data_IF_753027219472
#
_entry.id   IF_753027219472
#
_cell.length_a   1.000
_cell.length_b   1.000
_cell.length_c   1.000
_cell.angle_alpha   90.00
_cell.angle_beta   90.00
_cell.angle_gamma   90.00
#
_symmetry.space_group_name_H-M   'P 1'
#
loop_
_entity.id
_entity.type
_entity.pdbx_description
1 polymer ?
#
# COMPACT_ATOMS: atom_id res chain seq x y z
N UNK A 1 12.94 -7.73 -32.48
CA UNK A 1 12.31 -7.90 -30.68
C UNK A 1 10.95 -7.92 -31.19
N UNK A 2 9.60 -7.34 -31.95
CA UNK A 2 8.38 -7.79 -32.00
C UNK A 2 8.48 -8.98 -32.43
N UNK A 3 8.84 -9.76 -33.23
CA UNK A 3 8.27 -11.26 -33.36
C UNK A 3 9.01 -12.25 -32.25
N UNK A 4 9.86 -11.85 -31.08
CA UNK A 4 9.87 -12.47 -29.93
C UNK A 4 8.68 -12.33 -29.40
N UNK A 5 8.12 -11.31 -28.92
CA UNK A 5 7.38 -10.80 -28.02
C UNK A 5 5.89 -11.80 -28.71
N UNK A 6 5.94 -12.41 -30.11
CA UNK A 6 4.65 -12.91 -30.47
C UNK A 6 4.87 -14.62 -30.23
N UNK A 7 6.29 -14.92 -30.45
CA UNK A 7 6.29 -16.18 -30.58
C UNK A 7 6.31 -17.32 -29.01
N UNK A 8 7.05 -16.17 -27.97
CA UNK A 8 7.15 -16.54 -26.56
C UNK A 8 5.92 -16.48 -25.90
N UNK A 9 5.16 -17.18 -25.03
CA UNK A 9 3.93 -17.15 -24.60
C UNK A 9 4.67 -16.72 -23.23
N UNK A 10 5.59 -16.86 -22.29
CA UNK A 10 5.75 -16.12 -21.47
C UNK A 10 6.47 -15.25 -21.40
N UNK A 11 6.95 -14.48 -22.35
CA UNK A 11 7.26 -12.98 -22.21
C UNK A 11 5.72 -12.30 -22.98
N UNK A 12 5.18 -12.95 -23.99
CA UNK A 12 3.74 -12.35 -23.40
C UNK A 12 2.96 -12.19 -22.33
N UNK A 13 2.65 -12.94 -21.72
CA UNK A 13 2.34 -12.98 -20.20
C UNK A 13 3.02 -12.11 -19.17
N UNK A 14 4.04 -12.22 -19.29
CA UNK A 14 5.02 -11.22 -18.39
C UNK A 14 4.58 -9.91 -18.66
N UNK A 15 4.80 -9.46 -20.48
CA UNK A 15 4.33 -7.89 -20.34
C UNK A 15 3.13 -7.79 -20.39
N UNK A 16 2.04 -8.23 -20.61
CA UNK A 16 0.80 -8.19 -20.63
C UNK A 16 0.37 -7.85 -18.47
N UNK A 17 1.45 -8.42 -17.76
CA UNK A 17 1.46 -8.04 -16.38
C UNK A 17 1.65 -7.22 -16.05
N UNK A 18 2.56 -6.28 -16.46
CA UNK A 18 3.80 -5.40 -16.16
C UNK A 18 2.84 -4.44 -16.83
N UNK A 19 2.00 -4.18 -17.92
CA UNK A 19 1.20 -3.67 -18.82
C UNK A 19 0.00 -3.25 -17.28
N UNK A 20 -0.47 -4.27 -17.33
CA UNK A 20 -1.80 -4.37 -16.69
C UNK A 20 -1.63 -3.51 -15.30
N UNK A 21 0.20 -4.24 -14.67
CA UNK A 21 0.53 -3.40 -13.38
C UNK A 21 0.50 -1.86 -13.58
N UNK A 22 1.05 -1.27 -14.45
CA UNK A 22 1.33 0.19 -14.20
C UNK A 22 0.01 1.17 -14.45
N UNK A 23 -1.35 0.36 -14.71
CA UNK A 23 -2.81 0.88 -14.68
C UNK A 23 -3.29 0.22 -13.63
N UNK A 24 -2.60 -0.50 -12.61
CA UNK A 24 -3.22 -1.09 -11.50
C UNK A 24 -3.03 0.60 -10.23
N UNK A 25 -2.51 1.01 -10.55
CA UNK A 25 -1.73 1.84 -9.86
C UNK A 25 -2.76 3.00 -9.45
N UNK A 26 -3.82 2.95 -10.76
CA UNK A 26 -4.89 4.26 -11.01
C UNK A 26 -5.69 4.63 -9.25
N UNK A 27 -6.10 4.03 -8.74
CA UNK A 27 -6.60 4.22 -7.06
C UNK A 27 -6.26 5.77 -7.20
N UNK A 28 -5.00 6.39 -7.05
CA UNK A 28 -4.17 6.99 -6.35
C UNK A 28 -4.89 8.31 -7.08
N UNK A 29 -5.48 8.49 -7.97
CA UNK A 29 -6.14 9.40 -9.20
C UNK A 29 -7.39 10.30 -7.97
N UNK A 30 -8.01 9.33 -7.05
CA UNK A 30 -9.16 9.73 -6.12
C UNK A 30 -8.46 10.27 -5.43
N UNK A 31 -7.76 10.65 -5.29
CA UNK A 31 -6.93 11.04 -3.38
C UNK A 31 -7.01 12.30 -3.64
N UNK A 32 -6.96 13.17 -4.81
CA UNK A 32 -6.97 14.63 -5.01
C UNK A 32 -8.16 14.92 -5.43
N UNK A 33 -9.33 14.30 -5.53
CA UNK A 33 -10.66 14.14 -5.19
C UNK A 33 -11.47 14.45 -4.05
N UNK A 34 -10.75 13.75 -2.90
CA UNK A 34 -11.39 13.87 -1.69
C UNK A 34 -11.80 15.08 -1.23
N UNK A 35 -10.72 16.27 -1.13
CA UNK A 35 -11.31 17.74 -0.58
C UNK A 35 -12.75 18.33 -1.44
N UNK A 36 -12.76 18.19 -2.87
CA UNK A 36 -14.15 18.16 -3.62
C UNK A 36 -14.61 17.37 -3.08
N UNK A 37 -15.11 16.46 -2.88
CA UNK A 37 -16.17 15.46 -2.28
C UNK A 37 -16.24 16.20 -0.99
N UNK A 38 -15.60 16.68 0.04
CA UNK A 38 -16.06 16.95 1.25
C UNK A 38 -17.06 18.02 0.75
N UNK A 39 -16.76 19.27 0.21
CA UNK A 39 -17.26 20.08 -0.65
C UNK A 39 -18.72 20.08 -0.84
N UNK A 40 -18.77 19.23 -1.34
CA UNK A 40 -19.63 18.94 -2.65
C UNK A 40 -20.82 18.42 -1.56
N UNK A 41 -20.30 17.04 -0.70
CA UNK A 41 -21.82 16.39 0.09
C UNK A 41 -22.25 16.73 1.33
N UNK A 42 -20.87 17.89 1.64
CA UNK A 42 -21.17 18.59 2.83
C UNK A 42 -20.68 17.60 3.91
N UNK A 43 -20.02 16.86 4.15
CA UNK A 43 -19.56 16.14 4.95
C UNK A 43 -18.01 16.13 5.54
N UNK A 44 -17.75 16.22 6.35
CA UNK A 44 -17.00 16.73 7.53
C UNK A 44 -15.65 16.43 6.70
N UNK A 45 -14.15 16.89 7.11
CA UNK A 45 -12.86 16.88 6.30
C UNK A 45 -12.72 14.82 7.02
N UNK A 46 -12.96 15.13 8.46
CA UNK A 46 -12.49 13.16 8.87
C UNK A 46 -13.88 12.04 8.20
N UNK A 47 -14.84 12.76 7.98
CA UNK A 47 -15.85 12.42 6.81
C UNK A 47 -15.44 11.26 6.14
N UNK A 48 -15.16 12.61 5.16
CA UNK A 48 -14.19 12.52 3.74
C UNK A 48 -13.05 11.72 3.90
N UNK A 49 -12.28 11.49 4.80
CA UNK A 49 -11.21 10.68 5.24
C UNK A 49 -11.59 9.39 4.91
N UNK A 50 -12.80 8.82 5.50
CA UNK A 50 -13.38 7.73 5.59
C UNK A 50 -13.47 6.99 4.12
N UNK A 51 -13.13 7.36 2.81
CA UNK A 51 -12.74 6.93 1.70
C UNK A 51 -11.64 6.03 1.62
N UNK A 52 -10.39 6.39 2.18
CA UNK A 52 -9.37 6.00 2.11
C UNK A 52 -9.44 4.47 3.03
N UNK A 53 -10.02 4.94 4.11
CA UNK A 53 -10.34 3.96 5.31
C UNK A 53 -11.28 2.75 4.69
N UNK A 54 -12.55 3.13 3.95
CA UNK A 54 -13.42 2.07 3.11
C UNK A 54 -12.62 1.20 2.34
N UNK A 55 -11.70 2.04 1.29
CA UNK A 55 -10.77 1.95 0.84
C UNK A 55 -9.80 0.62 1.62
N UNK A 56 -9.10 0.50 2.58
CA UNK A 56 -7.86 -0.24 2.89
C UNK A 56 -8.84 -1.35 3.81
N UNK A 57 -10.00 -1.11 4.24
CA UNK A 57 -11.18 -2.42 5.16
C UNK A 57 -10.88 -3.21 3.29
N UNK A 58 -11.39 -2.66 2.47
CA UNK A 58 -11.91 -3.60 0.81
C UNK A 58 -10.55 -4.20 0.72
N UNK A 59 -9.69 -3.75 0.72
CA UNK A 59 -8.41 -4.82 0.26
C UNK A 59 -8.10 -5.65 1.18
N UNK A 60 -8.49 -5.30 2.67
CA UNK A 60 -8.32 -6.50 3.88
C UNK A 60 -9.33 -7.92 3.27
N UNK A 61 -10.57 -7.43 3.25
CA UNK A 61 -11.75 -8.24 2.75
C UNK A 61 -11.30 -9.04 1.04
N UNK A 62 -10.76 -8.02 0.33
CA UNK A 62 -10.27 -8.76 -1.05
C UNK A 62 -9.88 -9.99 -0.42
N UNK A 63 -8.30 -9.38 0.14
CA UNK A 63 -7.39 -10.23 0.11
C UNK A 63 -8.00 -11.51 0.72
N UNK A 64 -8.97 -11.78 1.75
CA UNK A 64 -9.69 -13.16 1.66
C UNK A 64 -9.98 -13.97 0.62
N UNK A 65 -10.98 -12.75 0.27
CA UNK A 65 -11.55 -13.57 -1.48
C UNK A 65 -11.09 -13.94 -2.43
N UNK A 66 -9.46 -13.29 -2.62
CA UNK A 66 -8.45 -13.69 -3.54
C UNK A 66 -8.24 -14.95 -3.60
N UNK A 67 -7.44 -15.61 -1.88
CA UNK A 67 -7.07 -16.76 -1.67
C UNK A 67 -8.00 -17.98 -1.86
N UNK A 68 -9.82 -17.51 -1.88
CA UNK A 68 -10.59 -18.31 -2.06
C UNK A 68 -10.53 -18.13 -3.52
N UNK A 69 -11.11 -17.61 -4.23
CA UNK A 69 -10.93 -17.64 -5.64
C UNK A 69 -10.01 -17.94 -6.47
N UNK A 70 -8.83 -17.45 -6.28
CA UNK A 70 -7.20 -18.25 -6.87
C UNK A 70 -7.38 -20.03 -6.67
N UNK A 71 -7.79 -20.31 -5.47
CA UNK A 71 -7.72 -21.50 -5.02
C UNK A 71 -9.16 -22.25 -5.98
N UNK A 72 -9.98 -21.79 -5.99
CA UNK A 72 -11.45 -22.62 -6.83
C UNK A 72 -10.88 -22.16 -8.00
N UNK A 73 -10.85 -21.34 -8.41
CA UNK A 73 -11.29 -20.86 -10.39
C UNK A 73 -9.94 -20.35 -11.32
N UNK A 74 -8.79 -20.46 -10.09
CA UNK A 74 -7.61 -20.15 -10.83
C UNK A 74 -7.59 -18.55 -11.19
N UNK A 75 -6.03 -18.44 -11.43
CA UNK A 75 -5.21 -17.04 -11.87
C UNK A 75 -5.80 -15.69 -12.40
N UNK A 76 -6.49 -16.32 -13.74
CA UNK A 76 -7.04 -15.66 -14.84
C UNK A 76 -8.09 -15.11 -14.23
N UNK A 77 -9.47 -15.93 -13.76
CA UNK A 77 -10.44 -15.21 -13.31
C UNK A 77 -10.07 -13.97 -12.50
N UNK A 78 -9.33 -14.11 -11.63
CA UNK A 78 -8.82 -12.71 -10.78
C UNK A 78 -7.95 -11.80 -11.06
N UNK A 79 -7.72 -12.23 -12.02
CA UNK A 79 -7.03 -11.43 -13.16
C UNK A 79 -7.73 -10.39 -13.45
N UNK A 80 -8.94 -10.76 -14.26
CA UNK A 80 -9.99 -10.43 -15.13
C UNK A 80 -11.02 -9.65 -14.48
N UNK A 81 -11.22 -10.56 -12.96
CA UNK A 81 -12.27 -9.93 -12.33
C UNK A 81 -12.33 -8.77 -11.60
N UNK A 82 -10.71 -8.83 -11.10
CA UNK A 82 -10.71 -7.66 -10.33
C UNK A 82 -10.56 -6.30 -10.78
N UNK A 83 -9.56 -5.93 -11.88
CA UNK A 83 -9.84 -5.09 -12.58
C UNK A 83 -11.75 -4.69 -13.30
N UNK A 84 -11.95 -5.06 -13.86
CA UNK A 84 -13.37 -5.63 -14.42
C UNK A 84 -14.24 -4.92 -13.07
N UNK A 85 -14.41 -5.25 -11.64
CA UNK A 85 -14.91 -4.74 -10.73
C UNK A 85 -14.82 -3.86 -10.21
N UNK A 86 -13.57 -3.59 -10.47
CA UNK A 86 -12.77 -2.01 -9.95
C UNK A 86 -13.31 -0.96 -10.86
N UNK A 87 -13.44 -0.52 -12.00
CA UNK A 87 -13.74 -0.40 -13.07
C UNK A 87 -15.38 0.20 -12.86
N UNK A 88 -16.17 -1.14 -12.67
CA UNK A 88 -17.65 -0.73 -12.90
C UNK A 88 -18.26 -0.29 -11.51
N UNK A 89 -17.49 -0.57 -10.28
CA UNK A 89 -17.77 0.02 -9.31
C UNK A 89 -17.56 1.55 -9.36
N UNK A 90 -16.28 2.03 -9.90
CA UNK A 90 -15.64 3.39 -9.96
C UNK A 90 -16.42 4.50 -11.10
N UNK A 91 -17.55 3.44 -11.85
CA UNK A 91 -18.22 4.29 -13.02
C UNK A 91 -19.69 4.49 -11.74
N UNK A 92 -20.35 3.47 -11.28
CA UNK A 92 -21.39 3.69 -10.63
C UNK A 92 -21.07 5.29 -9.73
N UNK A 93 -19.97 5.70 -9.19
CA UNK A 93 -20.06 6.92 -8.54
C UNK A 93 -20.20 8.10 -9.29
N UNK A 94 -20.65 7.80 -10.71
CA UNK A 94 -20.87 8.98 -11.60
C UNK A 94 -22.73 9.36 -11.20
N UNK A 95 -22.99 8.19 -10.45
CA UNK A 95 -24.60 8.67 -10.34
C UNK A 95 -24.92 8.08 -8.68
N UNK A 96 -23.73 8.42 -7.89
CA UNK A 96 -24.06 8.04 -6.41
C UNK A 96 -24.87 9.20 -5.97
N UNK A 97 -26.20 9.56 -5.36
CA UNK A 97 -26.71 10.42 -4.92
C UNK A 97 -26.61 10.73 -3.57
N UNK A 98 -25.63 9.84 -2.44
CA UNK A 98 -24.83 10.02 -1.39
C UNK A 98 -23.45 9.61 -1.18
N UNK A 99 -22.93 10.16 0.07
CA UNK A 99 -21.63 10.11 0.20
C UNK A 99 -21.64 8.34 0.61
N UNK A 100 -22.14 7.76 1.33
CA UNK A 100 -22.50 6.66 1.71
C UNK A 100 -22.11 5.71 1.00
N UNK A 101 -22.94 5.78 -0.33
CA UNK A 101 -22.80 5.35 -1.24
C UNK A 101 -21.01 4.73 -2.53
N UNK A 102 -20.68 5.92 -2.47
CA UNK A 102 -18.88 5.81 -2.87
C UNK A 102 -18.35 5.46 -2.11
N UNK A 103 -18.63 5.62 -0.24
CA UNK A 103 -17.92 4.89 0.45
C UNK A 103 -18.06 3.10 0.52
N UNK A 104 -19.12 2.92 0.14
CA UNK A 104 -19.71 1.60 -0.40
C UNK A 104 -18.47 1.04 -1.97
N UNK A 105 -18.69 1.82 -2.39
CA UNK A 105 -18.37 1.77 -4.14
C UNK A 105 -16.63 1.89 -3.47
N UNK A 106 -15.95 2.90 -2.70
CA UNK A 106 -14.56 2.64 -2.62
C UNK A 106 -13.91 0.92 -1.81
N UNK A 107 -14.59 0.54 -0.92
CA UNK A 107 -14.60 -0.74 -0.36
C UNK A 107 -14.56 -1.67 -1.06
N UNK A 108 -15.58 -2.02 -2.17
CA UNK A 108 -15.73 -2.67 -3.63
C UNK A 108 -14.60 -2.40 -4.17
N UNK A 109 -13.84 -1.15 -4.34
CA UNK A 109 -12.77 -0.76 -5.12
C UNK A 109 -11.51 -1.47 -4.67
N UNK A 110 -11.20 -1.21 -3.19
CA UNK A 110 -10.20 -1.61 -2.18
C UNK A 110 -10.51 -3.37 -2.76
N UNK A 111 -11.09 -4.12 -2.45
CA UNK A 111 -11.56 -5.58 -2.33
C UNK A 111 -10.72 -5.89 -4.14
N UNK A 112 -11.64 -4.88 -5.36
CA UNK A 112 -10.92 -5.29 -6.54
C UNK A 112 -9.49 -5.29 -6.51
N UNK A 113 -8.87 -3.91 -5.80
CA UNK A 113 -7.49 -3.75 -6.31
C UNK A 113 -6.62 -4.93 -5.87
N UNK A 114 -7.21 -5.62 -4.32
CA UNK A 114 -6.63 -6.16 -3.37
C UNK A 114 -6.61 -7.78 -4.21
N UNK A 115 -8.01 -8.19 -5.05
CA UNK A 115 -7.51 -9.22 -5.69
C UNK A 115 -6.82 -9.47 -6.91
N UNK A 116 -7.11 -8.19 -7.88
CA UNK A 116 -5.81 -8.31 -8.90
C UNK A 116 -4.56 -8.10 -8.41
N UNK A 117 -4.00 -7.36 -7.40
CA UNK A 117 -2.55 -7.12 -6.74
C UNK A 117 -2.26 -9.49 -6.42
N UNK A 118 -2.99 -9.98 -5.79
CA UNK A 118 -2.39 -11.09 -5.29
C UNK A 118 -2.30 -12.25 -6.55
N UNK A 119 -2.95 -12.04 -7.32
CA UNK A 119 -3.42 -13.13 -8.69
C UNK A 119 -2.26 -12.55 -9.61
N UNK A 120 -2.07 -11.44 -9.53
CA UNK A 120 -0.31 -10.50 -10.35
C UNK A 120 0.66 -11.00 -10.08
N UNK A 121 0.56 -11.12 -8.46
CA UNK A 121 2.27 -11.75 -7.69
C UNK A 121 2.03 -13.23 -8.07
N UNK A 122 1.02 -14.10 -8.07
CA UNK A 122 0.93 -15.48 -7.88
C UNK A 122 1.53 -15.82 -9.76
N UNK A 123 0.88 -14.98 -10.62
CA UNK A 123 0.55 -15.25 -12.42
C UNK A 123 2.59 -15.42 -12.88
N UNK A 124 2.86 -13.74 -11.76
CA UNK A 124 4.33 -13.82 -12.18
C UNK A 124 5.28 -14.44 -11.89
N UNK A 125 4.74 -15.32 -10.33
CA UNK A 125 5.82 -16.12 -9.58
C UNK A 125 5.80 -17.34 -10.87
N UNK A 126 4.22 -17.68 -11.70
CA UNK A 126 4.23 -18.85 -11.87
C UNK A 126 4.73 -19.23 -13.90
N UNK A 127 5.37 -17.83 -14.18
CA UNK A 127 5.40 -17.59 -15.27
C UNK A 127 6.76 -17.17 -15.29
N UNK A 128 7.59 -16.76 -14.26
CA UNK A 128 8.97 -16.49 -14.17
C UNK A 128 9.75 -18.06 -13.75
N UNK A 129 11.05 -18.12 -14.46
CA UNK A 129 11.48 -18.98 -13.99
C UNK A 129 12.24 -19.31 -12.46
N UNK A 130 12.36 -20.11 -11.73
CA UNK A 130 13.24 -20.18 -10.48
C UNK A 130 14.34 -19.19 -10.00
N UNK A 131 14.92 -19.07 -11.02
CA UNK A 131 16.10 -17.79 -10.68
C UNK A 131 15.91 -16.45 -11.10
N UNK A 132 14.78 -16.62 -11.64
CA UNK A 132 14.35 -14.95 -12.16
C UNK A 132 12.93 -14.51 -11.30
N UNK A 133 12.47 -15.09 -10.02
CA UNK A 133 11.44 -14.96 -9.58
C UNK A 133 11.21 -13.37 -8.83
N UNK A 134 12.41 -13.45 -8.14
CA UNK A 134 12.59 -11.92 -7.53
C UNK A 134 12.73 -10.90 -8.12
N UNK A 135 13.02 -10.87 -9.93
CA UNK A 135 13.66 -10.34 -10.47
C UNK A 135 12.37 -9.49 -11.05
N UNK A 136 10.96 -10.22 -11.17
CA UNK A 136 9.80 -10.39 -11.59
C UNK A 136 9.08 -9.51 -10.85
N UNK A 137 9.15 -10.29 -9.61
CA UNK A 137 8.28 -9.52 -8.40
C UNK A 137 8.77 -7.84 -8.30
N UNK A 138 10.02 -7.71 -7.99
CA UNK A 138 10.59 -6.46 -7.82
C UNK A 138 10.41 -5.90 -8.60
N UNK A 139 9.85 -5.79 -10.24
CA UNK A 139 9.75 -5.78 -11.28
C UNK A 139 8.09 -5.02 -11.38
N UNK A 140 7.25 -5.74 -10.97
CA UNK A 140 6.03 -5.77 -11.09
C UNK A 140 5.80 -4.43 -9.67
N UNK A 141 6.55 -4.65 -8.84
CA UNK A 141 6.15 -3.33 -7.61
C UNK A 141 6.65 -2.37 -8.28
N UNK A 142 7.87 -2.29 -8.90
CA UNK A 142 8.58 -1.08 -9.57
C UNK A 142 7.67 -0.46 -10.72
N UNK A 143 7.19 -1.19 -11.30
CA UNK A 143 6.39 -0.63 -12.72
C UNK A 143 4.81 0.09 -11.72
N UNK A 144 4.32 -1.02 -10.42
CA UNK A 144 3.25 -0.06 -9.42
C UNK A 144 3.26 0.84 -9.35
N UNK A 145 4.58 1.18 -8.74
CA UNK A 145 4.72 2.51 -8.06
C UNK A 145 4.70 3.64 -9.08
N UNK A 146 5.36 3.44 -10.18
CA UNK A 146 5.53 4.41 -11.68
C UNK A 146 3.91 4.78 -11.62
N UNK A 147 3.78 4.31 -11.96
CA UNK A 147 1.77 4.03 -12.27
C UNK A 147 0.79 4.97 -11.36
N UNK A 148 1.23 4.35 -9.78
CA UNK A 148 0.94 5.11 -8.45
C UNK A 148 1.45 6.80 -8.42
N UNK A 149 2.33 6.90 -8.64
CA UNK A 149 3.25 7.95 -8.59
C UNK A 149 2.47 9.38 -9.48
N UNK A 150 2.31 8.67 -11.02
CA UNK A 150 1.31 9.81 -11.83
C UNK A 150 0.35 10.09 -11.83
N UNK A 151 -0.35 8.82 -11.54
CA UNK A 151 -1.96 8.80 -10.97
C UNK A 151 -2.88 10.15 -10.87
N UNK A 152 -2.32 10.38 -9.02
CA UNK A 152 -3.07 11.73 -8.37
C UNK A 152 -2.48 12.96 -9.38
N UNK A 153 -1.83 13.30 -10.12
CA UNK A 153 -1.88 14.15 -10.87
C UNK A 153 -2.62 14.39 -11.83
N UNK A 154 -2.42 13.10 -12.74
CA UNK A 154 -3.80 13.27 -13.55
C UNK A 154 -5.22 13.04 -13.08
N UNK A 155 -5.37 12.92 -11.83
CA UNK A 155 -6.44 12.41 -11.24
C UNK A 155 -6.81 14.26 -10.98
N UNK A 156 -5.65 15.09 -10.04
CA UNK A 156 -6.04 16.36 -9.94
C UNK A 156 -6.59 16.81 -11.22
N UNK A 157 -5.59 17.11 -12.10
CA UNK A 157 -6.36 17.67 -13.21
C UNK A 157 -7.41 17.27 -13.93
N UNK A 158 -7.87 16.02 -13.85
CA UNK A 158 -9.07 15.90 -14.16
C UNK A 158 -10.30 16.05 -13.17
N UNK A 159 -9.90 16.36 -12.06
CA UNK A 159 -10.95 16.85 -11.15
C UNK A 159 -10.90 18.15 -11.00
N UNK A 160 -10.14 19.05 -11.41
CA UNK A 160 -9.97 20.72 -11.53
C UNK A 160 -10.49 20.86 -12.95
N UNK A 161 -10.19 20.25 -14.29
CA UNK A 161 -10.69 20.97 -15.58
C UNK A 161 -11.90 20.34 -15.56
N UNK A 162 -13.00 19.38 -15.16
CA UNK A 162 -14.03 18.50 -15.45
C UNK A 162 -14.98 18.78 -14.22
N UNK A 163 -14.64 17.65 -13.07
CA UNK A 163 -14.91 17.44 -11.92
C UNK A 163 -14.44 16.18 -11.36
N UNK A 164 -14.87 16.20 -10.13
CA UNK A 164 -14.57 15.27 -9.21
C UNK A 164 -14.66 13.36 -10.06
N UNK A 165 -16.04 13.73 -10.69
CA UNK A 165 -16.70 12.37 -11.62
C UNK A 165 -15.52 12.15 -12.36
N UNK A 166 -14.78 12.68 -12.65
CA UNK A 166 -13.69 12.76 -14.25
C UNK A 166 -12.83 11.78 -13.89
N UNK A 167 -12.34 12.37 -12.34
CA UNK A 167 -11.07 11.58 -11.65
C UNK A 167 -11.14 9.98 -11.96
N UNK A 168 -12.87 9.28 -10.82
CA UNK A 168 -13.31 8.14 -11.15
C UNK A 168 -13.51 7.47 -12.74
N UNK A 169 -13.47 8.44 -13.51
CA UNK A 169 -14.07 7.46 -15.04
C UNK A 169 -12.67 7.21 -14.95
N UNK A 170 -11.47 8.30 -14.98
CA UNK A 170 -10.21 8.36 -15.53
C UNK A 170 -10.06 6.50 -14.78
N UNK A 171 -10.02 6.73 -13.55
CA UNK A 171 -9.49 5.26 -12.81
C UNK A 171 -10.32 4.02 -13.27
N UNK A 172 -11.73 4.18 -13.95
CA UNK A 172 -12.75 3.16 -14.52
C UNK A 172 -11.70 2.74 -15.67
N UNK A 173 -11.23 3.35 -16.54
CA UNK A 173 -10.70 3.62 -17.96
C UNK A 173 -9.25 2.88 -17.44
N UNK A 174 -8.53 3.60 -16.78
CA UNK A 174 -7.13 2.71 -16.60
C UNK A 174 -7.39 1.23 -15.95
N UNK A 175 -8.45 0.74 -15.02
CA UNK A 175 -8.59 -0.39 -14.47
C UNK A 175 -9.44 -1.40 -15.80
N UNK A 176 -10.26 -1.12 -16.63
CA UNK A 176 -10.55 -1.17 -17.52
C UNK A 176 -9.50 -1.90 -18.56
N UNK A 177 -8.53 -1.19 -19.11
CA UNK A 177 -7.60 -1.83 -19.91
C UNK A 177 -6.69 -2.70 -19.34
N UNK A 178 -6.79 -2.81 -18.12
CA UNK A 178 -6.26 -4.04 -17.06
C UNK A 178 -7.12 -5.29 -17.46
N UNK A 179 -7.95 -5.35 -17.43
CA UNK A 179 -8.72 -6.95 -18.44
C UNK A 179 -8.58 -7.37 -19.70
N UNK A 180 -8.36 -6.76 -20.54
CA UNK A 180 -8.13 -7.52 -21.58
C UNK A 180 -6.38 -8.52 -21.38
N UNK A 181 -6.00 -7.55 -20.45
CA UNK A 181 -4.17 -8.32 -20.68
C UNK A 181 -4.60 -9.13 -19.45
N UNK A 182 -5.20 -8.92 -18.46
CA UNK A 182 -5.29 -10.32 -17.94
C UNK A 182 -6.26 -11.63 -18.84
N UNK A 183 -6.07 -11.74 -19.90
CA UNK A 183 -6.70 -13.14 -20.85
C UNK A 183 -5.55 -13.63 -21.45
N UNK A 184 -4.87 -12.54 -21.78
CA UNK A 184 -3.47 -12.70 -22.10
C UNK A 184 -2.84 -13.81 -21.26
N UNK A 185 -2.82 -13.14 -20.40
CA UNK A 185 -1.47 -14.36 -19.24
C UNK A 185 -2.43 -15.66 -19.48
N UNK A 186 -1.45 -17.09 -19.33
CA UNK A 186 -2.18 -18.21 -19.44
C UNK A 186 -2.65 -18.58 -18.10
N UNK A 187 -3.51 -19.30 -18.19
CA UNK A 187 -4.21 -20.06 -16.99
C UNK A 187 -3.45 -20.75 -16.38
N UNK A 188 -2.94 -20.91 -15.35
CA UNK A 188 -2.18 -21.81 -14.78
C UNK A 188 -2.77 -22.48 -14.11
N UNK A 189 -4.04 -23.48 -13.99
CA UNK A 189 -4.80 -24.64 -13.35
C UNK A 189 -3.88 -24.58 -12.02
N UNK A 190 -4.26 -24.70 -11.11
CA UNK A 190 -3.66 -24.73 -9.59
C UNK A 190 -3.45 -26.48 -10.11
N UNK A 191 -1.96 -26.35 -9.87
CA UNK A 191 -1.42 -28.19 -10.07
C UNK A 191 -1.72 -27.77 -8.63
N UNK A 192 -2.75 -28.94 -7.99
CA UNK A 192 -2.71 -29.34 -6.74
C UNK A 192 -1.65 -30.16 -6.19
N UNK A 193 -0.94 -29.44 -5.72
CA UNK A 193 0.45 -29.97 -5.09
C UNK A 193 -0.30 -30.75 -4.12
N UNK A 194 -0.54 -31.46 -3.29
CA UNK A 194 -1.25 -32.53 -2.28
C UNK A 194 -2.44 -31.77 -2.18
N UNK A 195 -3.41 -32.97 -1.58
CA UNK A 195 -4.51 -32.80 -0.94
C UNK A 195 -4.95 -31.76 0.24
N UNK A 196 -5.15 -30.80 -0.61
CA UNK A 196 -6.32 -29.56 0.51
C UNK A 196 -6.41 -30.12 1.73
N UNK A 197 -5.91 -29.87 2.62
CA UNK A 197 -6.87 -30.08 3.53
C UNK A 197 -7.82 -29.48 3.85
N UNK A 198 -9.12 -30.29 3.92
CA UNK A 198 -10.39 -29.49 3.76
C UNK A 198 -10.48 -27.96 4.96
N UNK A 199 -11.60 -27.28 4.57
CA UNK A 199 -12.07 -25.98 5.33
C UNK A 199 -12.01 -26.56 6.55
N UNK A 200 -11.55 -26.23 7.15
CA UNK A 200 -11.92 -26.41 8.72
C UNK A 200 -12.90 -25.48 8.93
N UNK A 201 -13.98 -26.12 9.05
CA UNK A 201 -15.29 -25.44 9.61
C UNK A 201 -14.92 -25.13 10.70
N UNK A 202 -14.79 -24.11 11.04
CA UNK A 202 -14.58 -23.30 12.08
C UNK A 202 -15.41 -22.54 13.20
N UNK A 203 -15.92 -23.26 13.79
CA UNK A 203 -16.86 -22.56 14.90
C UNK A 203 -15.51 -21.96 15.55
N UNK A 204 -15.53 -20.23 15.46
CA UNK A 204 -14.23 -19.76 16.04
C UNK A 204 -14.95 -20.16 17.47
N UNK A 205 -13.75 -21.03 18.25
CA UNK A 205 -13.98 -21.36 19.37
C UNK A 205 -12.43 -20.47 19.98
N UNK A 206 -12.53 -19.71 21.30
CA UNK A 206 -11.11 -18.81 21.91
C UNK A 206 -10.30 -19.67 22.25
N UNK A 207 -10.65 -20.86 22.05
CA UNK A 207 -9.53 -22.37 22.24
C UNK A 207 -8.56 -22.36 20.97
N UNK A 208 -9.08 -21.89 19.66
CA UNK A 208 -8.18 -22.00 18.56
C UNK A 208 -7.55 -20.69 18.48
N UNK A 209 -8.17 -19.53 19.06
CA UNK A 209 -7.40 -18.85 19.22
C UNK A 209 -6.07 -18.30 20.09
N UNK A 210 -6.28 -19.17 21.50
CA UNK A 210 -5.45 -19.15 22.59
C UNK A 210 -4.44 -19.92 21.79
N UNK A 211 -4.59 -21.29 20.77
CA UNK A 211 -3.59 -21.98 20.85
C UNK A 211 -2.51 -21.17 19.46
N UNK A 212 -2.98 -20.41 18.64
CA UNK A 212 -2.72 -19.67 17.78
C UNK A 212 -1.81 -18.85 18.55
N UNK A 213 -2.20 -18.02 19.63
CA UNK A 213 -1.49 -17.38 20.10
C UNK A 213 -0.19 -17.75 21.23
N UNK A 214 -0.22 -19.14 21.58
CA UNK A 214 0.78 -19.93 22.27
C UNK A 214 1.56 -20.39 20.80
N UNK A 215 1.28 -20.37 19.62
CA UNK A 215 2.21 -21.29 19.04
C UNK A 215 3.39 -19.54 18.61
N UNK A 216 2.53 -18.56 18.19
CA UNK A 216 3.15 -17.23 17.93
C UNK A 216 3.67 -16.74 19.29
N UNK A 217 3.72 -17.12 20.31
CA UNK A 217 4.71 -17.06 21.97
C UNK A 217 5.90 -18.02 21.64
N UNK A 218 5.70 -19.59 21.14
CA UNK A 218 6.47 -20.21 21.16
C UNK A 218 7.64 -19.79 19.56
N UNK A 219 7.15 -19.61 18.74
CA UNK A 219 7.99 -18.57 17.60
C UNK A 219 9.06 -17.78 18.30
N UNK A 220 8.03 -16.76 18.67
CA UNK A 220 9.06 -15.71 19.24
C UNK A 220 9.85 -15.95 20.54
N UNK A 221 9.88 -16.86 20.87
CA UNK A 221 10.88 -17.64 22.15
C UNK A 221 11.96 -18.36 21.44
N UNK A 222 12.01 -18.63 20.21
CA UNK A 222 12.67 -19.72 19.13
C UNK A 222 13.72 -18.21 18.31
N UNK A 223 13.46 -16.96 18.31
CA UNK A 223 14.36 -15.89 18.41
C UNK A 223 15.69 -15.93 18.99
N UNK A 224 16.32 -15.21 18.96
CA UNK A 224 18.06 -15.61 19.75
C UNK A 224 17.32 -14.36 20.82
N UNK A 225 17.92 -15.09 21.85
CA UNK A 225 17.18 -13.81 22.84
C UNK A 225 17.93 -12.08 23.07
N UNK A 226 18.97 -11.77 22.38
CA UNK A 226 19.41 -10.94 21.97
C UNK A 226 18.60 -10.06 20.95
N UNK A 227 18.45 -10.49 19.77
CA UNK A 227 17.91 -10.10 18.93
C UNK A 227 16.55 -10.21 18.94
N UNK A 228 15.53 -10.32 20.27
CA UNK A 228 14.07 -9.98 20.80
C UNK A 228 13.60 -8.93 20.64
N UNK A 229 14.40 -7.69 21.42
CA UNK A 229 14.10 -6.45 21.65
C UNK A 229 14.36 -5.89 20.12
N UNK A 230 15.47 -6.04 19.40
CA UNK A 230 15.79 -5.81 17.39
C UNK A 230 14.19 -6.01 17.27
N UNK A 231 13.88 -7.26 17.03
CA UNK A 231 12.33 -7.78 16.45
C UNK A 231 11.22 -6.61 16.39
N UNK A 232 11.37 -6.49 18.18
CA UNK A 232 10.19 -5.52 19.05
C UNK A 232 10.33 -4.63 17.58
N UNK A 233 11.25 -4.19 18.20
CA UNK A 233 11.42 -2.66 17.52
C UNK A 233 11.56 -2.52 15.65
N UNK A 234 11.78 -3.53 14.83
CA UNK A 234 11.20 -3.43 13.40
C UNK A 234 9.84 -3.89 13.34
N UNK A 235 8.97 -4.27 14.59
CA UNK A 235 7.54 -4.74 14.15
C UNK A 235 6.57 -3.20 14.69
N UNK A 236 7.20 -2.30 15.72
CA UNK A 236 6.85 -1.36 15.80
C UNK A 236 6.90 -0.44 14.81
N UNK A 237 8.52 -0.14 14.27
CA UNK A 237 8.92 0.45 12.98
C UNK A 237 7.97 0.10 11.92
N UNK A 238 7.44 -1.19 11.85
CA UNK A 238 6.84 -1.11 10.51
C UNK A 238 5.17 -1.03 11.13
N UNK A 239 4.47 -0.49 12.45
CA UNK A 239 3.26 -0.21 12.46
C UNK A 239 3.27 1.40 12.28
N UNK A 240 4.85 2.14 12.77
CA UNK A 240 4.43 3.36 12.89
C UNK A 240 4.88 3.55 11.42
N UNK A 241 5.28 2.97 10.42
CA UNK A 241 5.41 3.53 9.23
C UNK A 241 4.21 3.46 8.25
N UNK A 242 3.68 2.37 8.75
CA UNK A 242 2.25 1.69 8.01
C UNK A 242 0.97 2.75 7.93
N UNK A 243 0.89 3.63 9.51
CA UNK A 243 0.47 4.62 9.94
C UNK A 243 0.58 5.61 9.30
N UNK A 244 1.85 5.97 8.93
CA UNK A 244 2.64 7.22 8.38
C UNK A 244 1.99 7.38 6.91
N UNK A 245 2.08 6.39 6.26
CA UNK A 245 1.24 6.29 4.90
C UNK A 245 -0.33 6.39 4.74
N UNK A 246 -0.80 5.69 5.52
CA UNK A 246 -1.96 5.55 5.57
C UNK A 246 -2.91 7.46 6.16
N UNK A 247 -2.05 8.07 7.13
CA UNK A 247 -2.30 8.97 7.38
C UNK A 247 -1.70 10.28 6.40
N UNK A 248 -0.50 10.32 5.60
CA UNK A 248 -0.29 11.12 4.07
C UNK A 248 -1.41 10.90 3.10
N UNK A 249 -1.84 9.80 2.64
CA UNK A 249 -3.32 9.34 1.89
C UNK A 249 -4.34 10.25 2.42
N UNK A 250 -4.69 9.85 3.33
CA UNK A 250 -5.82 10.33 4.22
C UNK A 250 -6.05 12.21 4.30
N UNK A 251 -4.82 12.35 5.11
CA UNK A 251 -4.90 13.60 5.83
C UNK A 251 -4.04 14.53 5.08
N UNK A 252 -3.31 14.44 4.19
CA UNK A 252 -2.60 15.58 3.45
C UNK A 252 -3.21 15.88 1.99
N UNK A 253 -4.28 15.23 1.37
CA UNK A 253 -4.92 16.06 0.44
C UNK A 253 -6.20 17.03 1.33
N UNK A 254 -6.51 16.58 2.20
CA UNK A 254 -7.55 17.39 3.21
C UNK A 254 -6.70 18.86 3.77
N UNK A 255 -6.04 18.63 4.09
CA UNK A 255 -4.96 19.64 4.63
C UNK A 255 -4.53 20.26 3.58
N UNK A 256 -4.09 20.34 2.14
CA UNK A 256 -3.69 20.91 1.02
C UNK A 256 -4.83 21.38 0.43
N UNK A 257 -6.41 20.65 0.29
CA UNK A 257 -6.70 21.02 -0.76
C UNK A 257 -8.45 21.64 -0.09
N UNK A 258 -8.22 21.06 1.27
CA UNK A 258 -9.52 21.77 2.36
C UNK A 258 -9.41 22.71 3.05
N UNK A 259 -7.93 22.60 4.14
CA UNK A 259 -7.50 23.87 4.65
C UNK A 259 -6.73 24.68 4.29
N UNK A 260 -5.64 24.12 2.98
CA UNK A 260 -4.70 25.25 2.26
C UNK A 260 -5.42 25.83 0.83
N UNK A 261 -7.32 25.09 0.56
CA UNK A 261 -7.37 25.60 -0.27
C UNK A 261 -6.78 25.54 -1.50
N UNK A 262 -5.81 24.87 -1.56
CA UNK A 262 -5.11 24.49 -2.89
C UNK A 262 -6.01 23.44 -4.04
N UNK A 263 -5.76 24.03 -5.35
CA UNK A 263 -6.53 23.18 -6.48
C UNK A 263 -5.88 22.00 -6.71
N UNK A 264 -6.89 20.76 -6.68
CA UNK A 264 -6.78 19.47 -7.39
C UNK A 264 -5.74 18.45 -7.50
N UNK A 265 -5.39 19.87 -8.95
CA UNK A 265 -4.12 19.14 -9.51
C UNK A 265 -2.91 19.67 -8.57
N UNK A 266 -2.61 20.68 -7.84
CA UNK A 266 -1.50 20.67 -7.03
C UNK A 266 -1.29 19.93 -6.00
N UNK A 267 -2.55 19.80 -5.24
CA UNK A 267 -2.84 18.18 -4.58
C UNK A 267 -2.16 17.08 -5.20
N UNK A 268 -2.21 16.53 -6.07
CA UNK A 268 -2.40 15.53 -7.50
C UNK A 268 -0.72 15.82 -7.35
N UNK A 269 -0.20 17.01 -7.43
CA UNK A 269 1.59 16.94 -7.79
C UNK A 269 2.84 17.05 -6.52
N UNK A 270 1.70 17.34 -5.14
CA UNK A 270 2.40 16.64 -4.01
C UNK A 270 2.73 15.09 -4.06
N UNK A 271 1.71 14.45 -4.21
CA UNK A 271 1.88 12.71 -4.17
C UNK A 271 2.89 12.49 -5.42
N UNK A 272 2.53 13.16 -6.62
CA UNK A 272 3.68 12.88 -7.84
C UNK A 272 5.14 12.78 -7.36
N UNK A 273 5.69 14.17 -6.37
CA UNK A 273 6.64 14.37 -6.49
C UNK A 273 7.48 13.69 -5.33
N UNK A 274 6.13 13.13 -4.58
CA UNK A 274 6.93 12.15 -3.68
C UNK A 274 7.04 10.52 -4.30
N UNK A 275 5.98 9.84 -5.05
CA UNK A 275 6.28 8.48 -5.60
C UNK A 275 7.02 8.79 -6.71
N UNK A 276 7.72 10.01 -7.31
CA UNK A 276 8.61 10.26 -8.11
C UNK A 276 10.08 9.98 -7.46
N UNK A 277 10.07 10.96 -6.80
CA UNK A 277 11.30 10.44 -5.84
C UNK A 277 11.46 8.98 -5.22
N UNK A 278 10.40 8.24 -4.61
CA UNK A 278 10.25 7.66 -4.06
C UNK A 278 10.70 6.33 -4.98
N UNK A 279 10.47 6.60 -6.56
CA UNK A 279 10.81 5.52 -7.11
C UNK A 279 12.55 5.53 -7.76
N UNK A 280 13.00 7.00 -8.05
CA UNK A 280 14.18 7.54 -8.26
C UNK A 280 15.43 6.56 -7.13
N UNK A 281 14.63 6.88 -5.25
CA UNK A 281 15.60 6.01 -4.65
C UNK A 281 14.98 4.42 -4.26
N UNK A 282 14.58 3.80 -4.92
CA UNK A 282 14.69 2.44 -5.02
C UNK A 282 16.38 1.95 -5.33
N UNK A 283 16.92 2.11 -6.29
CA UNK A 283 18.22 1.81 -6.20
C UNK A 283 19.27 2.18 -5.78
N UNK A 284 18.90 3.77 -4.45
CA UNK A 284 20.59 4.35 -4.19
C UNK A 284 20.02 3.60 -2.40
N UNK A 285 18.81 2.98 -2.34
CA UNK A 285 18.19 2.20 -0.96
C UNK A 285 18.67 1.61 -0.92
N UNK A 286 18.44 0.88 -1.93
CA UNK A 286 19.18 -0.65 -1.95
C UNK A 286 20.48 -0.71 -1.97
N UNK A 287 21.82 -0.09 -2.39
CA UNK A 287 22.84 0.27 -2.12
C UNK A 287 23.41 0.63 -1.06
N UNK A 288 22.70 1.34 -0.62
CA UNK A 288 22.90 1.77 0.92
C UNK A 288 22.85 0.83 1.76
N UNK A 289 21.79 0.24 2.18
CA UNK A 289 21.65 -0.80 3.14
C UNK A 289 22.21 -2.16 2.68
N UNK A 290 22.93 -2.05 1.84
CA UNK A 290 23.72 -3.59 1.38
C UNK A 290 25.10 -3.53 1.77
N UNK A 291 25.92 -2.30 1.93
CA UNK A 291 27.11 -1.43 1.66
C UNK A 291 27.30 -1.06 3.46
N UNK A 292 25.96 -0.01 3.42
CA UNK A 292 26.74 0.86 4.92
C UNK A 292 25.89 0.42 6.16
N UNK A 293 25.00 -0.23 5.88
CA UNK A 293 24.23 -0.87 6.78
C UNK A 293 22.40 -1.20 7.00
N UNK A 294 21.92 -1.74 7.77
CA UNK A 294 20.23 -1.93 7.75
C UNK A 294 19.62 -0.92 8.56
N UNK A 295 20.43 -0.52 9.27
CA UNK A 295 20.23 0.07 10.63
C UNK A 295 20.23 2.21 9.77
N UNK A 296 21.08 2.11 8.75
CA UNK A 296 21.06 3.54 8.40
C UNK A 296 19.82 3.50 7.22
N UNK A 297 19.24 2.78 7.20
CA UNK A 297 18.11 2.93 6.28
C UNK A 297 17.32 3.14 7.35
N UNK A 298 16.83 2.31 7.83
CA UNK A 298 15.26 1.90 8.64
C UNK A 298 15.25 3.24 9.92
N UNK A 299 16.58 3.38 10.87
CA UNK A 299 16.37 5.16 11.10
C UNK A 299 15.44 6.17 10.82
N UNK A 300 17.00 6.61 9.72
CA UNK A 300 16.07 7.75 9.10
C UNK A 300 14.74 7.46 8.50
N UNK A 301 14.48 6.53 7.91
CA UNK A 301 12.90 6.66 7.44
C UNK A 301 11.91 6.36 8.23
N UNK A 302 12.28 6.50 9.39
CA UNK A 302 11.52 6.88 10.29
C UNK A 302 11.35 7.84 11.15
N UNK A 303 12.46 8.45 11.39
CA UNK A 303 12.68 9.31 12.42
C UNK A 303 12.50 10.82 11.63
N UNK A 304 13.17 11.00 9.76
CA UNK A 304 12.67 12.08 9.44
C UNK A 304 11.27 12.65 9.33
N UNK A 305 10.47 11.50 8.70
CA UNK A 305 8.91 11.81 8.31
C UNK A 305 8.41 12.26 10.12
N UNK A 306 8.69 11.36 11.62
CA UNK A 306 8.37 12.06 12.55
C UNK A 306 8.91 13.35 12.72
N UNK A 307 9.48 13.91 11.96
CA UNK A 307 10.19 15.29 12.44
C UNK A 307 9.36 16.35 11.50
N UNK A 308 9.50 16.00 10.43
CA UNK A 308 8.56 16.60 9.05
C UNK A 308 6.48 16.79 9.60
N UNK A 309 6.36 15.83 9.98
CA UNK A 309 5.29 15.89 10.83
C UNK A 309 4.67 16.77 11.39
N UNK A 310 5.90 17.33 12.53
CA UNK A 310 5.35 18.37 13.01
C UNK A 310 5.91 20.01 12.41
N UNK A 311 6.08 19.86 11.33
CA UNK A 311 6.37 21.17 10.78
C UNK A 311 5.48 20.91 9.25
N UNK A 312 4.72 19.81 9.05
CA UNK A 312 3.65 20.34 7.96
C UNK A 312 2.47 21.08 8.32
N UNK A 313 1.68 21.07 9.69
CA UNK A 313 0.60 21.98 9.79
C UNK A 313 1.13 23.57 10.07
N UNK A 314 2.58 23.67 9.91
CA UNK A 314 3.03 25.15 9.92
C UNK A 314 3.28 25.70 8.61
N UNK A 315 3.22 25.02 7.71
CA UNK A 315 3.30 24.97 6.38
C UNK A 315 1.92 25.82 5.75
N UNK A 316 2.05 27.11 4.76
CA UNK A 316 1.32 27.82 3.89
C UNK A 316 1.08 28.08 2.97
N UNK A 317 1.98 27.35 2.07
CA UNK A 317 1.97 27.77 0.60
C UNK A 317 2.16 26.03 0.24
N UNK A 318 1.96 25.83 -1.20
CA UNK A 318 2.09 25.09 -1.84
C UNK A 318 3.88 24.49 -1.96
N UNK A 319 4.55 25.38 -1.79
CA UNK A 319 6.09 25.24 -2.13
C UNK A 319 7.06 25.00 -0.77
N UNK A 320 6.67 25.02 0.31
CA UNK A 320 6.62 24.46 1.60
C UNK A 320 6.37 23.36 1.61
N UNK A 321 4.91 22.67 1.79
CA UNK A 321 4.76 21.55 1.39
C UNK A 321 4.72 20.63 0.81
N UNK A 322 5.08 20.90 -0.71
CA UNK A 322 5.99 20.42 -1.76
C UNK A 322 7.33 19.65 -1.48
N UNK A 323 7.98 20.84 -0.85
CA UNK A 323 9.38 20.19 -0.40
C UNK A 323 9.34 19.28 0.79
N UNK A 324 8.75 19.74 2.05
CA UNK A 324 8.67 18.56 3.12
C UNK A 324 8.03 17.44 2.43
N UNK A 325 6.73 16.81 1.64
CA UNK A 325 6.57 15.84 1.03
C UNK A 325 7.98 15.17 0.23
N UNK A 326 8.55 16.05 -0.27
CA UNK A 326 9.30 15.56 -1.56
C UNK A 326 10.72 14.67 -0.25
N UNK A 327 10.87 15.90 0.64
CA UNK A 327 12.02 14.56 1.77
C UNK A 327 11.24 13.45 2.35
N UNK A 328 9.93 13.92 2.64
CA UNK A 328 9.10 12.23 3.05
C UNK A 328 9.14 11.13 1.89
N UNK A 329 9.22 11.65 0.12
CA UNK A 329 9.72 10.32 -0.73
C UNK A 329 10.52 9.94 -0.33
N UNK A 330 12.02 11.05 -0.33
CA UNK A 330 13.12 10.10 0.27
C UNK A 330 13.04 8.98 1.33
N UNK A 331 12.91 9.15 2.38
CA UNK A 331 12.53 8.87 3.54
C UNK A 331 11.66 7.16 3.35
N UNK A 332 10.61 7.20 2.60
CA UNK A 332 9.84 6.27 2.34
C UNK A 332 10.88 5.49 0.88
N UNK A 333 11.21 6.03 0.62
CA UNK A 333 12.40 5.37 -0.76
C UNK A 333 13.45 3.99 -0.08
N UNK A 334 14.10 4.87 0.94
CA UNK A 334 15.20 4.48 2.19
C UNK A 334 14.40 3.11 2.99
N UNK A 335 12.92 3.12 2.77
CA UNK A 335 12.13 2.23 4.04
C UNK A 335 11.63 1.69 3.36
N UNK A 336 11.72 1.58 1.44
CA UNK A 336 11.33 0.02 0.80
C UNK A 336 12.24 -1.27 0.76
N UNK A 337 11.64 -2.23 1.48
CA UNK A 337 12.54 -3.07 1.86
C UNK A 337 13.33 -3.79 3.04
N UNK A 338 13.89 -2.37 3.44
CA UNK A 338 14.44 -1.88 4.67
C UNK A 338 14.08 -3.15 5.95
N UNK A 339 13.10 -2.50 6.80
CA UNK A 339 12.62 -3.07 7.93
C UNK A 339 12.29 -4.67 7.40
N UNK A 340 11.54 -5.76 6.04
CA UNK A 340 11.40 -6.41 5.71
C UNK A 340 12.54 -7.23 5.72
N UNK A 341 13.90 -6.73 4.89
CA UNK A 341 15.07 -7.44 5.26
C UNK A 341 15.59 -7.82 6.18
N UNK A 342 15.95 -6.43 7.27
CA UNK A 342 15.96 -6.46 8.45
C UNK A 342 15.35 -7.83 10.00
N UNK A 343 14.26 -7.81 9.37
CA UNK A 343 13.19 -9.18 9.40
C UNK A 343 13.72 -10.70 9.42
N UNK A 344 14.09 -10.79 8.34
CA UNK A 344 14.25 -11.77 7.45
C UNK A 344 15.82 -12.51 8.63
N UNK A 345 16.93 -11.17 8.73
CA UNK A 345 18.04 -11.60 9.19
C UNK A 345 18.39 -11.76 10.92
N UNK A 346 16.84 -11.41 11.36
CA UNK A 346 16.71 -11.41 12.86
C UNK A 346 15.57 -12.71 13.02
N UNK A 347 15.10 -13.14 12.19
CA UNK A 347 14.78 -14.30 12.85
C UNK A 347 15.09 -16.03 11.86
N UNK A 348 14.32 -16.81 12.65
CA UNK A 348 15.26 -18.04 11.82
C UNK A 348 14.85 -18.53 10.97
N UNK A 349 15.38 -19.13 9.98
CA UNK A 349 15.04 -19.62 8.76
C UNK A 349 13.14 -20.28 8.36
N UNK A 350 13.23 -21.36 9.58
CA UNK A 350 11.96 -21.79 9.94
C UNK A 350 10.66 -21.30 10.11
N UNK A 351 11.25 -20.31 10.63
CA UNK A 351 9.86 -19.71 11.30
C UNK A 351 9.83 -18.11 10.66
N UNK A 352 11.15 -17.99 9.22
CA UNK A 352 11.29 -16.34 8.56
C UNK A 352 9.31 -15.79 8.29
N UNK A 353 8.09 -17.12 7.65
CA UNK A 353 7.11 -16.49 7.06
C UNK A 353 5.96 -16.75 8.20
N UNK A 354 6.08 -17.28 9.10
CA UNK A 354 5.30 -16.83 10.37
C UNK A 354 5.56 -15.70 10.63
N UNK A 355 6.56 -15.37 11.18
CA UNK A 355 6.86 -14.27 11.80
C UNK A 355 6.92 -12.89 11.10
N UNK A 356 7.16 -12.75 9.99
CA UNK A 356 6.32 -11.89 8.88
C UNK A 356 4.91 -11.26 8.89
N UNK A 357 4.47 -12.75 8.55
CA UNK A 357 2.85 -12.04 8.90
C UNK A 357 2.39 -11.59 10.01
N UNK A 358 2.91 -12.24 11.23
CA UNK A 358 2.66 -11.72 12.37
C UNK A 358 3.08 -9.79 12.69
N UNK A 359 3.96 -9.49 11.62
CA UNK A 359 5.12 -8.14 11.72
C UNK A 359 4.05 -7.73 10.70
N UNK A 360 3.31 -7.98 9.96
CA UNK A 360 2.78 -7.28 8.49
C UNK A 360 1.07 -7.35 9.09
N UNK A 361 0.96 -8.32 9.89
CA UNK A 361 -0.37 -8.13 10.35
C UNK A 361 -0.49 -6.90 11.27
N UNK A 362 0.08 -6.85 12.16
CA UNK A 362 0.37 -5.44 13.37
C UNK A 362 0.36 -4.29 12.32
N UNK A 363 1.22 -4.34 11.53
CA UNK A 363 1.35 -3.01 10.63
C UNK A 363 -0.27 -2.69 9.58
N UNK A 364 -0.72 -3.91 9.47
CA UNK A 364 -2.27 -3.43 9.00
C UNK A 364 -3.49 -2.95 9.96
N UNK A 365 -2.84 -3.59 11.32
CA UNK A 365 -3.98 -2.46 12.26
C UNK A 365 -3.75 -1.56 12.36
N UNK A 366 -2.03 -0.59 12.02
CA UNK A 366 -1.91 0.66 12.05
C UNK A 366 -2.31 1.71 10.63
N UNK A 367 -2.76 1.05 9.94
CA UNK A 367 -3.21 1.19 8.36
C UNK A 367 -4.57 1.06 8.37
N UNK A 368 -5.81 0.67 9.42
CA UNK A 368 -6.69 0.38 9.65
C UNK A 368 -7.25 1.53 10.36
N UNK A 369 -6.56 1.88 11.58
CA UNK A 369 -6.89 2.49 12.81
C UNK A 369 -6.38 3.82 12.89
N UNK A 370 -5.43 4.46 11.91
CA UNK A 370 -4.75 5.42 11.44
C UNK A 370 -5.64 6.30 11.10
N UNK A 371 -5.95 6.42 10.01
CA UNK A 371 -7.43 7.34 9.47
C UNK A 371 -8.33 7.48 10.30
N UNK A 372 -8.73 6.71 11.20
CA UNK A 372 -10.01 6.93 11.43
C UNK A 372 -9.54 7.68 12.90
N UNK A 373 -8.75 7.28 13.68
CA UNK A 373 -8.02 8.54 14.56
C UNK A 373 -7.85 9.68 13.79
N UNK A 374 -7.14 9.96 12.87
CA UNK A 374 -6.52 11.09 11.92
C UNK A 374 -8.23 11.81 11.66
N UNK A 375 -9.40 11.22 10.97
CA UNK A 375 -10.74 11.81 10.48
C UNK A 375 -10.95 12.57 12.21
N UNK A 376 -11.06 11.44 13.05
CA UNK A 376 -12.00 12.46 14.46
C UNK A 376 -10.79 13.33 14.71
N UNK A 377 -9.76 13.63 14.78
CA UNK A 377 -8.84 14.98 15.36
C UNK A 377 -9.06 15.94 14.33
N UNK A 378 -8.79 15.63 12.72
CA UNK A 378 -9.63 16.52 11.48
C UNK A 378 -10.77 17.15 11.94
N UNK A 379 -11.79 16.42 12.40
CA UNK A 379 -13.02 17.11 12.83
C UNK A 379 -13.05 17.74 14.27
N UNK A 380 -12.68 17.48 14.94
CA UNK A 380 -12.46 17.65 16.37
C UNK A 380 -11.66 19.11 16.23
N UNK A 381 -10.50 19.22 15.55
CA UNK A 381 -9.33 20.50 15.35
C UNK A 381 -9.46 21.05 13.77
N UNK A 382 -8.96 20.38 12.77
CA UNK A 382 -7.94 20.59 11.80
C UNK A 382 -7.57 19.73 10.96
N UNK A 383 -7.36 19.22 9.60
CA UNK A 383 -6.41 18.34 8.80
C UNK A 383 -5.06 18.13 9.47
N UNK A 384 -4.35 19.32 9.79
CA UNK A 384 -2.74 19.58 10.31
C UNK A 384 -2.97 18.95 11.80
N UNK A 385 -3.71 18.74 12.94
CA UNK A 385 -3.68 17.90 14.46
C UNK A 385 -3.06 16.42 13.83
N UNK A 386 -3.64 15.94 12.89
CA UNK A 386 -3.26 14.49 13.25
C UNK A 386 -1.61 14.19 12.80
N UNK A 387 -0.90 15.06 11.90
CA UNK A 387 0.49 15.02 11.94
C UNK A 387 0.62 15.00 13.16
N UNK A 388 1.20 16.15 13.97
CA UNK A 388 1.47 16.28 15.64
C UNK A 388 1.08 15.15 16.41
N UNK A 389 -0.14 14.61 16.13
CA UNK A 389 -0.47 13.25 17.28
C UNK A 389 0.27 12.41 16.39
N UNK A 390 0.39 11.89 15.61
CA UNK A 390 1.46 11.03 14.51
C UNK A 390 3.16 10.81 14.95
N UNK A 391 3.41 12.48 14.66
CA UNK A 391 5.03 12.49 15.21
C UNK A 391 5.68 12.11 16.07
N UNK A 392 4.98 11.52 17.48
CA UNK A 392 5.72 11.00 18.48
C UNK A 392 6.13 9.73 18.20
N UNK A 393 4.55 8.98 17.47
CA UNK A 393 4.57 7.76 17.31
C UNK A 393 6.10 7.17 16.36
N UNK A 394 5.93 7.99 15.51
CA UNK A 394 7.66 7.86 14.14
C UNK A 394 8.87 8.32 15.13
N UNK A 395 8.84 9.09 15.82
CA UNK A 395 10.02 9.68 16.55
C UNK A 395 10.38 8.19 17.94
N UNK A 396 9.63 7.56 18.55
CA UNK A 396 9.73 6.84 19.55
C UNK A 396 9.97 5.33 18.82
N UNK A 397 9.50 5.44 17.40
CA UNK A 397 10.31 4.40 16.36
C UNK A 397 11.51 4.57 15.99
N UNK A 398 11.81 5.62 15.67
CA UNK A 398 13.28 5.73 15.43
C UNK A 398 14.22 5.31 16.42
N UNK A 399 14.00 6.51 17.82
CA UNK A 399 14.47 6.06 18.98
C UNK A 399 14.59 4.63 19.36
N UNK A 400 13.85 3.73 19.26
CA UNK A 400 13.38 2.21 19.44
C UNK A 400 14.73 1.86 18.39
N UNK A 401 14.54 1.73 17.18
CA UNK A 401 15.36 1.52 16.17
C UNK A 401 17.12 1.99 16.52
N UNK A 402 17.07 2.92 16.81
CA UNK A 402 18.01 3.29 16.97
C UNK A 402 19.32 3.13 18.53
N UNK A 403 18.16 2.93 19.29
CA UNK A 403 19.05 2.36 20.29
C UNK A 403 18.84 0.73 20.91
N UNK A 404 18.25 0.01 20.53
CA UNK A 404 17.25 -1.15 21.09
C UNK A 404 17.51 -2.16 19.35
N UNK A 405 17.95 -1.13 18.70
CA UNK A 405 17.61 -2.07 17.56
C UNK A 405 19.15 -2.18 16.76
N UNK A 406 19.79 -4.11 16.77
CA UNK A 406 21.18 -4.34 16.15
C UNK A 406 21.32 -4.07 15.15
N UNK A 407 22.41 -3.46 14.63
CA UNK A 407 22.71 -3.75 13.09
C UNK A 407 23.05 -5.54 12.72
N UNK A 408 21.79 -5.39 12.08
CA UNK A 408 21.45 -7.04 11.19
C UNK A 408 22.71 -7.16 9.70
N UNK A 409 23.44 -6.36 9.24
CA UNK A 409 24.03 -6.79 8.47
C UNK A 409 25.76 -7.29 8.58
N UNK A 410 25.62 -8.56 8.33
CA UNK A 410 26.86 -9.63 8.88
C UNK A 410 27.85 -9.39 7.90
N UNK A 411 29.10 -8.69 8.46
CA UNK A 411 29.76 -7.83 7.24
C UNK A 411 31.25 -8.58 7.57
#
# INVERSE_FOLDING_TARGET
MINVLRSNPTVRGLSALYTGTFFSGGWAMIIPTIPVLARQFGVSAGGAAQIVTAFAIGKFVGTVIAGVLLDRMGTRVALVAGPLVASVAALFVMWAPWFFLILFLALIMGAADSLWAIAREVAGIDLAHRSQRGRVISGLHGVNTIGAAFSPFVGGWLTESFSFKAAFVGYAIASAMAVPLGFIVPNFAVTQSGPVPPPATKRWHVAAMQRRLRGIKKLYREIRPELRPTYCAITFATLANQSQRVIVQSMLPLYAGYYLQLPPTQVGMLFTISGVIVFVMIIPAGFLMDRVGRKWCTVPSTGIPGLLFLLIPMTNSFTQLAILVGITGITQGLSLGSLATSTYDVVPAHARGRLQALRRTIAELGSSVAPMIGGYLANTFNPGVPFLVYAPLLLLSATLLAVVGKETLER
#
